data_IF_604096195081
#
_entry.id   IF_604096195081
#
_cell.length_a   1.000
_cell.length_b   1.000
_cell.length_c   1.000
_cell.angle_alpha   90.00
_cell.angle_beta   90.00
_cell.angle_gamma   90.00
#
_symmetry.space_group_name_H-M   'P 1'
#
loop_
_entity.id
_entity.type
_entity.pdbx_description
1 polymer ?
#
# COMPACT_ATOMS: atom_id res chain seq x y z
N UNK A 1 4.87 0.45 -24.82
CA UNK A 1 5.06 1.90 -23.51
C UNK A 1 6.66 2.47 -23.70
N UNK A 2 6.89 3.57 -23.49
CA UNK A 2 7.98 4.74 -23.32
C UNK A 2 7.39 5.48 -22.18
N UNK A 3 8.89 5.09 -21.48
CA UNK A 3 9.24 5.85 -20.04
C UNK A 3 10.02 7.14 -20.35
N UNK A 4 9.66 8.48 -20.55
CA UNK A 4 10.76 9.27 -21.15
C UNK A 4 11.89 9.63 -19.50
N UNK A 5 12.81 10.58 -19.63
CA UNK A 5 13.69 10.67 -18.47
C UNK A 5 12.87 11.27 -17.44
N UNK A 6 12.92 11.42 -16.13
CA UNK A 6 12.20 12.55 -15.27
C UNK A 6 12.55 13.62 -15.17
N UNK A 7 11.70 14.54 -15.30
CA UNK A 7 12.13 16.19 -15.46
C UNK A 7 11.72 16.55 -13.49
N UNK A 8 12.32 17.49 -13.19
CA UNK A 8 11.97 18.05 -12.12
C UNK A 8 11.68 19.31 -11.80
N UNK A 9 10.74 19.78 -11.22
CA UNK A 9 9.79 21.62 -11.25
C UNK A 9 9.89 21.59 -10.20
N UNK A 10 10.31 23.09 -9.95
CA UNK A 10 10.04 23.54 -8.44
C UNK A 10 8.87 24.60 -8.80
N UNK A 11 7.61 24.42 -8.32
CA UNK A 11 6.22 24.82 -8.16
C UNK A 11 6.18 25.72 -6.39
N UNK A 12 6.09 26.59 -6.23
CA UNK A 12 6.40 27.62 -4.77
C UNK A 12 7.08 26.66 -4.23
N UNK A 13 6.71 25.93 -2.60
CA UNK A 13 6.77 25.35 -1.70
C UNK A 13 6.79 23.68 -1.97
N UNK A 14 6.89 23.37 -3.21
CA UNK A 14 6.71 21.95 -3.99
C UNK A 14 7.43 21.96 -4.82
N UNK A 15 8.22 20.49 -4.90
CA UNK A 15 8.92 19.87 -6.12
C UNK A 15 8.03 18.75 -6.40
N UNK A 16 7.95 18.66 -7.21
CA UNK A 16 7.49 17.65 -8.52
C UNK A 16 8.32 17.15 -9.35
N UNK A 17 8.40 16.11 -9.66
CA UNK A 17 9.01 15.21 -9.83
C UNK A 17 8.27 14.40 -11.06
N UNK A 18 8.76 14.47 -12.52
CA UNK A 18 7.48 13.50 -13.30
C UNK A 18 8.16 12.98 -14.57
N UNK A 19 7.89 11.84 -14.80
CA UNK A 19 8.08 11.19 -16.09
C UNK A 19 6.97 11.54 -17.01
N UNK A 20 7.39 11.65 -18.33
CA UNK A 20 6.35 11.69 -19.66
C UNK A 20 5.80 9.89 -20.11
N UNK A 21 4.81 9.18 -20.06
CA UNK A 21 4.75 8.07 -20.56
C UNK A 21 3.85 7.94 -21.88
N UNK A 22 4.30 7.18 -22.81
CA UNK A 22 3.35 7.07 -24.19
C UNK A 22 2.85 5.26 -24.06
N UNK A 23 1.92 5.09 -23.93
CA UNK A 23 1.23 3.86 -24.19
C UNK A 23 0.34 3.28 -25.37
N UNK A 24 0.74 2.76 -26.20
CA UNK A 24 -0.02 2.31 -27.45
C UNK A 24 -1.58 2.28 -27.75
N UNK A 25 -1.81 1.21 -27.01
CA UNK A 25 -2.94 0.11 -26.47
C UNK A 25 -4.30 1.20 -25.51
N UNK A 26 -4.30 1.96 -25.21
CA UNK A 26 -4.84 2.61 -24.05
C UNK A 26 -4.63 4.64 -24.02
N UNK A 27 -5.84 5.26 -24.55
CA UNK A 27 -5.53 6.62 -24.91
C UNK A 27 -6.27 7.02 -23.28
N UNK A 28 -6.50 6.34 -22.35
CA UNK A 28 -7.54 6.70 -21.19
C UNK A 28 -6.22 6.68 -20.10
N UNK A 29 -4.99 6.56 -20.14
CA UNK A 29 -4.01 6.75 -19.05
C UNK A 29 -3.71 7.62 -19.03
N UNK A 30 -2.58 8.67 -17.78
CA UNK A 30 -2.63 9.70 -17.30
C UNK A 30 -1.10 9.80 -18.46
N UNK A 31 -1.25 11.10 -19.29
CA UNK A 31 0.27 11.42 -19.59
C UNK A 31 1.54 11.43 -19.24
N UNK A 32 1.34 11.84 -17.76
CA UNK A 32 2.66 12.09 -16.76
C UNK A 32 2.12 11.00 -15.59
N UNK A 33 3.64 10.30 -14.96
CA UNK A 33 3.22 9.61 -13.72
C UNK A 33 4.11 10.69 -13.11
N UNK A 34 3.59 11.19 -11.68
CA UNK A 34 4.26 12.28 -11.00
C UNK A 34 4.30 11.83 -9.28
N UNK A 35 5.20 12.60 -8.88
CA UNK A 35 5.58 12.71 -7.17
C UNK A 35 6.06 14.06 -7.18
N UNK A 36 4.85 14.84 -5.92
CA UNK A 36 4.93 16.00 -5.61
C UNK A 36 5.14 16.08 -4.24
N UNK A 37 6.23 16.46 -3.85
CA UNK A 37 7.17 16.51 -2.89
C UNK A 37 6.97 17.96 -1.80
N UNK A 38 7.93 18.32 -0.78
CA UNK A 38 7.82 19.52 0.08
C UNK A 38 9.07 20.08 -0.87
N UNK A 39 9.23 21.47 -1.04
CA UNK A 39 10.85 22.03 -1.25
C UNK A 39 11.77 22.06 -0.22
N UNK A 40 11.91 21.18 0.84
CA UNK A 40 12.88 20.58 1.77
C UNK A 40 13.31 19.07 1.62
N UNK A 41 12.66 18.43 0.24
CA UNK A 41 13.16 16.95 0.07
C UNK A 41 14.10 17.50 -0.90
N UNK A 42 14.41 18.48 -1.43
CA UNK A 42 15.66 18.64 -2.77
C UNK A 42 15.97 18.04 -2.86
N UNK A 43 17.41 17.81 -1.64
CA UNK A 43 18.61 17.17 -1.43
C UNK A 43 18.20 15.70 -1.60
N UNK A 44 16.75 14.84 -1.74
CA UNK A 44 16.74 13.70 -1.36
C UNK A 44 16.22 13.47 -2.82
N UNK A 45 16.02 14.12 -3.64
CA UNK A 45 15.37 13.77 -4.92
C UNK A 45 16.40 13.19 -5.83
N UNK A 46 15.99 11.78 -6.68
CA UNK A 46 16.49 11.50 -7.72
C UNK A 46 16.23 11.47 -8.85
N UNK A 47 16.73 11.97 -9.74
CA UNK A 47 15.63 11.80 -11.39
C UNK A 47 15.98 10.31 -12.11
N UNK A 48 16.42 9.18 -10.86
CA UNK A 48 16.72 8.16 -12.09
C UNK A 48 15.66 7.09 -12.42
N UNK A 49 15.66 6.50 -13.43
CA UNK A 49 14.49 6.15 -14.42
C UNK A 49 13.78 4.69 -13.09
N UNK A 50 14.04 3.97 -12.47
CA UNK A 50 14.20 3.02 -11.67
C UNK A 50 12.63 3.71 -10.92
N UNK A 51 12.12 4.90 -10.52
CA UNK A 51 11.59 5.34 -9.47
C UNK A 51 9.98 5.31 -10.37
N UNK A 52 10.13 5.23 -11.79
CA UNK A 52 9.02 5.45 -12.88
C UNK A 52 8.89 4.19 -13.31
N UNK A 53 9.87 3.73 -13.67
CA UNK A 53 9.65 2.48 -14.36
C UNK A 53 8.95 1.31 -13.62
N UNK A 54 9.28 0.77 -12.43
CA UNK A 54 8.75 0.09 -11.11
C UNK A 54 7.37 0.44 -11.09
N UNK A 55 7.12 1.56 -11.02
CA UNK A 55 5.78 1.81 -11.36
C UNK A 55 4.86 1.66 -12.38
N UNK A 56 5.38 0.72 -13.88
CA UNK A 56 4.53 0.64 -14.94
C UNK A 56 5.30 -0.66 -14.99
N UNK A 57 6.19 -0.99 -14.69
CA UNK A 57 6.62 -2.68 -15.33
C UNK A 57 5.21 -3.38 -15.54
N UNK A 58 4.45 -3.47 -14.81
CA UNK A 58 3.47 -4.61 -14.39
C UNK A 58 2.33 -4.03 -15.54
N UNK A 59 2.26 -2.52 -16.07
CA UNK A 59 1.32 -2.35 -16.82
C UNK A 59 1.49 -2.51 -18.38
N UNK A 60 2.74 -2.52 -18.50
CA UNK A 60 3.44 -3.57 -20.04
C UNK A 60 2.93 -4.67 -20.44
N UNK A 61 3.61 -5.49 -19.29
CA UNK A 61 3.00 -6.95 -18.83
C UNK A 61 1.61 -6.96 -18.81
N UNK A 62 0.82 -6.13 -18.83
CA UNK A 62 -0.27 -6.34 -18.50
C UNK A 62 -1.12 -6.26 -19.98
N UNK A 63 -0.40 -4.99 -20.89
CA UNK A 63 -1.36 -4.61 -22.12
C UNK A 63 -0.62 -5.04 -22.76
N UNK A 64 0.92 -6.33 -23.04
CA UNK A 64 1.44 -6.41 -23.75
C UNK A 64 2.23 -6.04 -24.33
N UNK A 65 2.75 -5.25 -23.95
CA UNK A 65 3.84 -3.94 -24.58
C UNK A 65 5.29 -3.84 -24.16
N UNK A 66 5.85 -4.29 -25.01
CA UNK A 66 7.21 -3.96 -24.03
C UNK A 66 7.38 -2.58 -24.23
N UNK A 67 8.84 -2.20 -23.34
CA UNK A 67 8.62 -0.84 -22.30
C UNK A 67 10.45 -0.74 -22.74
N UNK A 68 10.01 0.85 -23.47
CA UNK A 68 11.25 1.62 -23.24
C UNK A 68 11.78 2.26 -22.36
N UNK A 69 12.67 2.71 -21.69
CA UNK A 69 12.93 3.89 -20.69
C UNK A 69 14.16 4.52 -21.20
N UNK A 70 13.94 5.53 -20.70
CA UNK A 70 15.15 6.66 -21.86
C UNK A 70 15.11 7.44 -21.00
N UNK A 71 16.03 6.91 -19.15
CA UNK A 71 16.18 7.72 -17.82
C UNK A 71 17.48 6.56 -17.22
N UNK A 72 18.41 6.84 -16.86
CA UNK A 72 19.70 6.00 -16.26
C UNK A 72 19.00 5.06 -15.02
N UNK A 73 18.80 3.55 -15.14
CA UNK A 73 18.49 3.13 -14.79
C UNK A 73 19.73 2.17 -13.71
N UNK A 74 19.56 2.01 -12.42
CA UNK A 74 20.44 0.76 -11.47
C UNK A 74 20.38 -0.12 -12.25
N UNK A 75 22.15 -1.02 -12.42
CA UNK A 75 22.28 -2.24 -12.81
C UNK A 75 22.32 -3.59 -11.92
N UNK A 76 21.92 -3.08 -10.69
CA UNK A 76 21.14 -4.01 -9.35
C UNK A 76 20.00 -4.47 -10.04
N UNK A 77 18.97 -2.66 -10.31
CA UNK A 77 17.59 -3.34 -10.54
C UNK A 77 17.35 -4.16 -11.66
N UNK A 78 18.37 -3.89 -12.88
CA UNK A 78 18.10 -3.89 -14.21
C UNK A 78 18.39 -5.62 -14.16
N UNK A 79 18.89 -6.50 -13.14
CA UNK A 79 19.38 -7.94 -13.06
C UNK A 79 17.75 -8.15 -11.98
N UNK A 80 17.03 -7.75 -10.58
CA UNK A 80 16.28 -7.80 -10.33
C UNK A 80 14.81 -7.61 -11.03
N UNK A 81 14.57 -6.82 -11.87
CA UNK A 81 13.34 -6.93 -12.63
C UNK A 81 12.75 -8.10 -13.52
N UNK A 82 14.19 -8.94 -13.94
CA UNK A 82 14.01 -10.04 -14.63
C UNK A 82 13.11 -11.19 -13.33
N UNK A 83 13.50 -11.04 -12.55
CA UNK A 83 13.08 -11.97 -11.51
C UNK A 83 11.79 -11.71 -10.95
N UNK A 84 11.43 -10.00 -10.58
CA UNK A 84 10.24 -9.55 -10.35
C UNK A 84 9.33 -9.72 -11.61
N UNK A 85 9.27 -9.74 -12.80
CA UNK A 85 8.54 -9.73 -14.04
C UNK A 85 8.10 -11.34 -13.89
N UNK A 86 9.16 -12.16 -13.48
CA UNK A 86 8.71 -14.05 -13.86
C UNK A 86 7.70 -14.02 -12.27
N UNK A 87 7.95 -13.20 -11.52
CA UNK A 87 7.35 -13.40 -10.02
C UNK A 87 6.15 -12.89 -10.52
N UNK A 88 5.68 -11.88 -10.65
CA UNK A 88 4.40 -11.43 -11.35
C UNK A 88 3.49 -12.25 -12.13
N UNK A 89 4.37 -12.45 -13.60
CA UNK A 89 3.39 -13.41 -14.10
C UNK A 89 3.30 -14.57 -13.50
N UNK A 90 4.13 -15.41 -12.68
CA UNK A 90 3.85 -16.77 -11.99
C UNK A 90 2.26 -16.39 -11.56
N UNK A 91 2.63 -14.84 -10.44
CA UNK A 91 1.36 -14.98 -9.56
C UNK A 91 0.27 -14.50 -10.58
N UNK A 92 0.13 -14.20 -11.75
CA UNK A 92 -1.15 -13.78 -12.54
C UNK A 92 -1.00 -13.89 -14.06
N UNK A 93 -0.60 -15.53 -14.45
CA UNK A 93 -0.53 -15.69 -16.13
C UNK A 93 -1.37 -15.87 -17.04
N UNK A 94 -3.29 -15.07 -16.37
CA UNK A 94 -3.91 -15.79 -17.03
C UNK A 94 -3.98 -13.86 -17.49
N UNK A 95 -3.37 -12.66 -16.47
CA UNK A 95 -3.58 -11.24 -17.03
C UNK A 95 -2.49 -10.85 -17.16
N UNK A 96 -1.41 -11.43 -16.95
CA UNK A 96 -0.03 -10.45 -17.44
C UNK A 96 0.92 -11.61 -18.51
N UNK A 97 1.91 -10.67 -19.25
CA UNK A 97 2.53 -11.54 -20.20
C UNK A 97 4.26 -10.92 -19.79
N UNK A 98 5.30 -11.40 -19.95
CA UNK A 98 6.21 -11.79 -20.35
C UNK A 98 6.69 -10.57 -21.55
N UNK A 99 7.55 -9.66 -21.43
CA UNK A 99 7.43 -8.39 -22.43
C UNK A 99 8.97 -7.94 -22.08
N UNK A 100 9.25 -7.37 -22.96
CA UNK A 100 10.89 -7.29 -23.20
C UNK A 100 11.19 -5.43 -22.56
N UNK A 101 12.12 -5.29 -22.33
CA UNK A 101 12.75 -4.24 -21.52
C UNK A 101 13.85 -3.95 -22.31
N UNK A 102 13.79 -2.63 -22.47
CA UNK A 102 15.21 -1.60 -23.62
C UNK A 102 15.24 -0.52 -22.25
N UNK A 103 16.61 -0.23 -22.14
CA UNK A 103 16.86 0.66 -20.83
C UNK A 103 18.50 1.44 -22.19
N UNK A 104 18.07 2.69 -22.40
CA UNK A 104 18.90 3.80 -22.95
C UNK A 104 20.47 4.31 -21.52
N UNK A 105 19.92 3.81 -20.80
CA UNK A 105 21.32 4.43 -19.93
C UNK A 105 21.45 3.74 -18.69
N UNK A 106 22.32 2.91 -18.24
CA UNK A 106 22.25 1.84 -17.37
C UNK A 106 23.52 2.16 -16.44
N UNK A 107 23.91 2.77 -15.42
CA UNK A 107 24.87 3.38 -14.92
C UNK A 107 24.43 3.13 -13.32
N UNK A 108 25.40 3.01 -12.42
CA UNK A 108 25.51 2.78 -10.71
C UNK A 108 24.97 4.17 -10.13
N UNK A 109 24.12 4.17 -9.70
CA UNK A 109 23.87 5.12 -8.59
C UNK A 109 25.37 6.04 -7.71
N UNK A 110 25.62 7.29 -7.57
CA UNK A 110 26.75 7.66 -7.01
C UNK A 110 27.02 7.72 -5.75
N UNK A 111 27.88 6.48 -5.40
CA UNK A 111 28.35 6.18 -4.17
C UNK A 111 28.65 7.32 -3.28
N UNK A 112 29.35 8.12 -3.45
CA UNK A 112 29.95 9.62 -2.94
C UNK A 112 28.37 10.00 -1.87
N UNK A 113 27.22 10.04 -2.41
CA UNK A 113 26.14 10.44 -1.61
C UNK A 113 26.08 9.85 -0.31
N UNK A 114 25.67 10.82 0.90
CA UNK A 114 25.72 10.15 2.36
C UNK A 114 24.47 10.21 2.20
N UNK A 115 23.86 8.78 2.17
CA UNK A 115 22.52 8.35 2.59
C UNK A 115 22.07 8.08 3.78
N UNK A 116 21.42 8.97 4.45
CA UNK A 116 20.88 9.06 6.11
C UNK A 116 19.62 8.29 6.12
N UNK A 117 18.79 8.41 5.43
CA UNK A 117 17.25 8.61 5.34
C UNK A 117 17.29 7.28 5.48
N UNK A 118 16.50 6.65 7.10
CA UNK A 118 15.94 5.28 7.23
C UNK A 118 14.55 5.19 7.32
N UNK A 119 13.79 4.93 6.02
CA UNK A 119 12.38 5.35 5.58
C UNK A 119 11.49 3.90 5.95
N UNK A 120 10.19 4.44 6.57
CA UNK A 120 9.24 3.53 6.35
C UNK A 120 8.13 4.33 5.58
N UNK A 121 6.79 3.59 4.92
CA UNK A 121 5.79 3.98 4.82
C UNK A 121 5.04 4.34 6.27
N UNK A 122 4.23 5.10 6.11
CA UNK A 122 3.18 5.63 7.46
C UNK A 122 1.87 5.87 6.58
N UNK A 123 0.84 5.15 6.62
CA UNK A 123 -0.64 5.48 6.60
C UNK A 123 -1.26 5.55 7.89
N UNK A 124 -0.82 5.40 8.95
CA UNK A 124 -1.72 5.00 10.51
C UNK A 124 -2.63 4.52 10.53
N UNK A 125 -2.39 3.08 9.78
CA UNK A 125 -2.65 1.54 9.74
C UNK A 125 -1.96 0.86 11.12
N UNK A 126 -2.79 0.00 11.08
CA UNK A 126 -2.61 -1.19 12.49
C UNK A 126 -0.97 -1.01 11.67
N UNK A 127 -0.57 -1.77 10.58
CA UNK A 127 0.76 -2.19 10.03
C UNK A 127 2.40 -1.08 10.11
N UNK A 128 1.71 0.11 9.79
CA UNK A 128 2.97 1.45 9.50
C UNK A 128 2.99 1.46 11.35
N UNK A 129 1.99 1.65 12.14
CA UNK A 129 2.11 1.72 13.74
C UNK A 129 2.86 0.90 14.09
N UNK A 130 3.05 -0.44 13.72
CA UNK A 130 3.57 -1.63 14.32
C UNK A 130 5.25 -1.44 13.63
N UNK A 131 5.13 -1.08 12.75
CA UNK A 131 6.85 -0.63 12.08
C UNK A 131 7.26 0.05 13.22
N UNK A 132 6.73 1.23 13.65
CA UNK A 132 7.29 2.36 14.25
C UNK A 132 7.22 1.84 15.74
N UNK A 133 6.54 1.74 16.18
CA UNK A 133 6.49 0.69 17.64
C UNK A 133 7.70 -0.11 18.09
N UNK A 134 7.85 -1.16 16.82
CA UNK A 134 9.56 -1.62 16.68
C UNK A 134 10.72 -1.14 16.77
N UNK A 135 10.86 0.20 16.32
CA UNK A 135 11.30 1.25 16.09
C UNK A 135 12.10 1.96 17.67
N UNK A 136 10.53 2.19 18.89
CA UNK A 136 11.17 2.26 20.00
C UNK A 136 10.83 1.47 20.91
N UNK A 137 10.51 0.35 20.82
CA UNK A 137 10.30 -1.03 21.71
C UNK A 137 11.15 -2.22 21.26
N UNK A 138 12.45 -1.55 20.81
CA UNK A 138 13.81 -2.96 20.15
C UNK A 138 13.69 -4.09 20.72
N UNK A 139 13.74 -4.13 22.43
CA UNK A 139 13.99 -5.01 23.36
C UNK A 139 12.23 -5.84 23.37
N UNK A 140 11.78 -5.99 23.00
CA UNK A 140 10.06 -6.33 23.01
C UNK A 140 9.56 -6.56 21.33
N UNK A 141 10.18 -6.38 20.30
CA UNK A 141 10.19 -6.20 18.78
C UNK A 141 10.72 -7.52 18.44
N UNK A 142 9.99 -8.28 17.66
CA UNK A 142 11.06 -9.87 17.17
C UNK A 142 11.73 -9.41 15.84
N UNK A 143 11.27 -8.05 15.39
CA UNK A 143 12.12 -6.93 14.42
C UNK A 143 12.30 -5.75 14.34
N UNK A 144 13.57 -5.33 15.41
CA UNK A 144 13.39 -4.31 15.84
C UNK A 144 13.97 -3.23 14.35
N UNK A 145 13.44 -1.88 14.43
CA UNK A 145 13.66 -0.71 13.17
C UNK A 145 14.82 0.24 14.04
N UNK A 146 15.53 1.05 12.66
CA UNK A 146 16.47 2.08 13.11
C UNK A 146 15.71 3.08 12.00
N UNK A 147 14.32 3.85 12.60
CA UNK A 147 13.68 4.70 11.26
C UNK A 147 14.48 6.04 11.52
N UNK A 148 14.69 6.95 10.63
CA UNK A 148 14.94 8.11 10.74
C UNK A 148 13.45 9.13 9.92
N UNK A 149 12.78 8.77 9.17
CA UNK A 149 11.98 9.32 8.38
C UNK A 149 10.53 8.20 8.10
N UNK A 150 9.26 8.66 8.51
CA UNK A 150 8.12 7.90 7.49
C UNK A 150 7.66 8.90 6.40
N UNK A 151 7.07 8.33 5.81
CA UNK A 151 6.75 8.53 4.09
C UNK A 151 4.90 8.95 4.43
N UNK A 152 4.35 9.87 4.24
CA UNK A 152 2.88 9.77 4.06
C UNK A 152 2.18 10.16 2.83
N UNK A 153 1.67 9.21 2.21
CA UNK A 153 1.02 9.68 0.85
C UNK A 153 -0.55 10.10 0.74
N UNK A 154 -0.58 11.03 -0.37
CA UNK A 154 -1.42 11.56 -0.78
C UNK A 154 -1.65 11.01 -2.14
N UNK A 155 -3.20 10.60 -2.84
CA UNK A 155 -3.71 9.69 -3.88
C UNK A 155 -3.56 8.24 -3.99
N UNK A 156 -3.19 7.70 -3.07
CA UNK A 156 -3.26 6.05 -3.02
C UNK A 156 -4.20 5.47 -2.09
N UNK A 157 -4.18 5.65 -0.55
CA UNK A 157 -4.77 5.11 0.11
C UNK A 157 -5.74 6.10 0.74
N UNK A 158 -5.77 7.31 0.64
CA UNK A 158 -6.22 8.44 0.48
C UNK A 158 -6.68 8.95 -0.86
N UNK A 159 -7.67 9.15 -1.48
CA UNK A 159 -8.17 10.03 -2.74
C UNK A 159 -7.28 11.20 -3.28
N UNK A 160 -6.66 11.25 -4.12
CA UNK A 160 -6.45 12.84 -4.24
C UNK A 160 -7.34 14.14 -4.34
N UNK A 161 -8.97 13.48 -4.80
CA UNK A 161 -9.92 14.61 -4.43
C UNK A 161 -10.51 14.94 -2.75
N UNK A 162 -9.88 13.76 -2.19
CA UNK A 162 -9.75 14.56 -1.03
C UNK A 162 -9.13 14.78 0.09
N UNK A 163 -8.46 15.94 -0.34
CA UNK A 163 -7.49 16.83 -0.01
C UNK A 163 -7.93 16.80 1.84
N UNK A 164 -9.35 17.23 2.20
CA UNK A 164 -9.66 17.78 3.34
C UNK A 164 -9.07 16.39 4.06
N UNK A 165 -9.46 15.35 4.20
CA UNK A 165 -8.92 14.20 5.00
C UNK A 165 -7.35 13.78 4.73
N UNK A 166 -6.62 14.08 3.66
CA UNK A 166 -5.24 14.31 3.88
C UNK A 166 -4.80 15.18 4.62
N UNK A 167 -5.33 16.54 4.61
CA UNK A 167 -4.50 17.39 5.41
C UNK A 167 -4.88 17.16 6.93
N UNK A 168 -6.05 16.91 7.10
CA UNK A 168 -6.18 16.56 8.49
C UNK A 168 -5.52 15.36 9.02
N UNK A 169 -5.10 14.11 8.37
CA UNK A 169 -4.26 13.38 8.66
C UNK A 169 -2.72 13.66 9.10
N UNK A 170 -2.54 14.44 7.61
CA UNK A 170 -1.16 15.17 7.52
C UNK A 170 -0.86 16.26 8.84
N UNK A 171 -1.44 17.32 9.34
CA UNK A 171 -1.34 17.89 9.94
C UNK A 171 -0.86 16.93 11.41
N UNK A 172 -1.83 16.08 12.24
CA UNK A 172 -1.65 15.33 12.86
C UNK A 172 -0.49 14.44 12.98
N UNK A 173 -0.06 13.74 11.86
CA UNK A 173 0.81 12.38 11.86
C UNK A 173 2.08 13.65 11.89
N UNK A 174 2.34 14.65 11.81
CA UNK A 174 3.50 15.92 11.58
C UNK A 174 3.88 16.48 13.13
N UNK A 175 2.68 16.57 13.48
CA UNK A 175 2.76 16.89 15.24
C UNK A 175 3.28 15.62 15.82
N UNK A 176 2.93 14.44 15.57
CA UNK A 176 2.99 13.22 16.15
C UNK A 176 4.18 12.49 15.82
N UNK A 177 5.33 12.85 14.22
CA UNK A 177 6.53 12.80 14.37
C UNK A 177 7.73 13.61 15.07
N UNK A 178 7.39 15.07 15.00
CA UNK A 178 8.16 15.75 15.77
C UNK A 178 8.08 15.30 17.12
N UNK A 179 7.12 14.92 18.02
CA UNK A 179 7.36 14.05 19.45
C UNK A 179 8.03 13.01 19.15
N UNK A 180 7.83 12.34 18.41
CA UNK A 180 8.76 11.07 18.13
C UNK A 180 10.28 11.41 17.74
N UNK A 181 10.65 12.84 17.09
CA UNK A 181 12.00 13.32 16.99
C UNK A 181 12.57 12.64 15.61
N UNK A 182 11.18 12.10 14.96
CA UNK A 182 11.48 11.76 13.35
C UNK A 182 11.07 12.64 12.31
N UNK A 183 11.53 12.39 11.38
CA UNK A 183 10.87 13.05 9.95
C UNK A 183 9.73 12.77 9.12
N UNK A 184 8.60 13.06 8.98
CA UNK A 184 7.70 13.16 8.28
C UNK A 184 7.80 13.72 6.80
N UNK A 185 7.70 12.62 5.67
CA UNK A 185 8.19 13.33 4.52
C UNK A 185 6.46 13.12 3.72
N UNK A 186 5.87 13.98 3.46
CA UNK A 186 4.52 13.82 2.86
C UNK A 186 5.08 13.75 1.56
N UNK A 187 3.99 13.22 0.79
CA UNK A 187 4.04 13.24 -0.52
C UNK A 187 2.80 13.18 -1.64
N UNK A 188 2.69 13.60 -2.65
CA UNK A 188 1.47 13.01 -3.34
C UNK A 188 1.73 12.45 -4.67
N UNK A 189 0.74 11.40 -4.89
CA UNK A 189 1.00 11.15 -6.61
C UNK A 189 -0.18 10.20 -7.27
N UNK A 190 -0.53 10.64 -8.69
CA UNK A 190 -1.00 9.81 -9.09
C UNK A 190 -1.01 8.35 -9.50
N UNK A 191 -0.26 8.07 -9.07
CA UNK A 191 0.36 6.32 -9.66
C UNK A 191 -0.83 5.41 -9.55
N UNK A 192 -1.80 5.86 -8.18
CA UNK A 192 -2.79 5.21 -8.61
C UNK A 192 -3.90 4.79 -10.07
N UNK A 193 -3.83 6.34 -10.37
CA UNK A 193 -4.58 6.44 -11.71
C UNK A 193 -4.15 5.58 -13.14
N UNK A 194 -2.98 5.21 -13.01
CA UNK A 194 -2.62 4.29 -13.85
C UNK A 194 -2.85 2.82 -13.89
N UNK A 195 -3.42 2.64 -12.50
CA UNK A 195 -3.81 0.93 -12.47
C UNK A 195 -5.36 0.81 -12.08
N UNK A 196 -6.13 2.30 -11.53
CA UNK A 196 -7.27 2.08 -10.61
C UNK A 196 -8.30 1.33 -12.38
N UNK A 197 -8.98 0.24 -11.45
CA UNK A 197 -9.82 0.03 -12.58
C UNK A 197 -9.62 -1.39 -13.64
N UNK A 198 -8.35 -1.05 -14.13
CA UNK A 198 -7.58 -1.98 -14.53
C UNK A 198 -6.40 -3.27 -14.35
N UNK A 199 -6.11 -3.03 -13.35
CA UNK A 199 -5.64 -4.20 -12.70
C UNK A 199 -6.11 -4.47 -11.32
N UNK A 200 -5.81 -5.34 -10.69
CA UNK A 200 -5.89 -5.23 -8.75
C UNK A 200 -5.26 -4.44 -7.88
N UNK A 201 -5.52 -4.12 -7.16
CA UNK A 201 -4.80 -2.71 -6.30
C UNK A 201 -3.55 -3.83 -5.76
N UNK A 202 -3.37 -4.95 -5.75
CA UNK A 202 -2.21 -5.36 -5.01
C UNK A 202 -0.98 -5.93 -5.84
N UNK A 203 -1.33 -5.16 -7.03
CA UNK A 203 0.00 -5.65 -8.06
C UNK A 203 0.56 -3.85 -7.98
N UNK A 204 -0.36 -2.55 -7.59
CA UNK A 204 0.05 -1.43 -8.03
C UNK A 204 0.74 -1.52 -6.66
N UNK A 205 0.34 -1.49 -5.50
CA UNK A 205 0.38 -1.01 -4.09
C UNK A 205 2.10 -0.76 -3.52
N UNK A 206 2.78 -2.23 -3.77
CA UNK A 206 4.16 -2.23 -3.39
C UNK A 206 5.05 -1.66 -4.85
N UNK A 207 5.03 -1.15 -5.69
CA UNK A 207 5.08 -0.58 -6.85
C UNK A 207 5.03 0.42 -6.83
N UNK A 208 3.91 1.50 -6.00
CA UNK A 208 4.18 3.23 -5.96
C UNK A 208 5.03 3.09 -4.63
N UNK A 209 5.00 2.21 -3.51
CA UNK A 209 5.71 2.64 -2.56
C UNK A 209 6.66 2.38 -2.81
N UNK A 210 7.48 1.73 -3.57
CA UNK A 210 8.98 1.39 -3.78
C UNK A 210 9.39 2.58 -4.75
N UNK A 211 8.50 3.29 -5.63
CA UNK A 211 9.01 3.65 -6.50
C UNK A 211 8.46 5.34 -6.18
N UNK A 212 8.24 5.45 -5.30
CA UNK A 212 8.00 6.74 -4.52
C UNK A 212 9.55 7.15 -3.85
N UNK A 213 9.99 5.89 -2.93
CA UNK A 213 11.29 5.52 -2.33
C UNK A 213 12.25 5.38 -2.92
N UNK A 214 12.26 5.15 -4.28
CA UNK A 214 13.49 5.58 -5.27
C UNK A 214 13.43 7.01 -5.89
N UNK A 215 12.66 7.75 -6.01
CA UNK A 215 12.52 9.09 -6.15
C UNK A 215 13.26 9.78 -5.05
N UNK A 216 13.44 9.68 -3.87
CA UNK A 216 14.41 10.03 -2.66
C UNK A 216 15.46 9.10 -2.13
N UNK A 217 16.00 8.26 -3.49
CA UNK A 217 17.26 7.60 -3.48
C UNK A 217 18.53 8.36 -3.31
N UNK A 218 18.47 9.72 -3.50
CA UNK A 218 19.71 10.69 -3.04
C UNK A 218 20.10 10.57 -1.83
N UNK A 219 19.15 10.51 -0.61
CA UNK A 219 19.46 10.47 1.11
C UNK A 219 18.84 9.23 1.46
N UNK A 220 18.26 8.15 0.61
CA UNK A 220 17.46 6.91 1.19
C UNK A 220 18.16 5.89 1.51
N UNK A 221 18.87 5.50 2.75
CA UNK A 221 19.68 4.59 2.30
C UNK A 221 18.73 2.97 2.42
N UNK A 222 17.77 2.99 3.11
CA UNK A 222 17.17 1.71 3.42
C UNK A 222 15.61 2.18 3.33
N UNK A 223 14.56 1.77 2.39
CA UNK A 223 13.29 1.56 2.89
C UNK A 223 12.40 0.40 3.50
N UNK A 224 11.79 -0.03 4.35
CA UNK A 224 10.86 -0.76 5.16
C UNK A 224 9.37 -0.62 4.84
N UNK A 225 9.24 -1.57 4.06
CA UNK A 225 7.65 -1.64 3.58
C UNK A 225 7.23 -2.29 5.13
N UNK A 226 6.04 -1.73 5.31
CA UNK A 226 5.15 -2.07 7.00
C UNK A 226 4.31 -3.25 6.02
N UNK A 227 4.52 -4.53 7.12
CA UNK A 227 4.11 -5.84 6.23
C UNK A 227 2.30 -5.97 6.14
N UNK A 228 2.03 -6.43 5.08
CA UNK A 228 0.41 -6.25 4.07
C UNK A 228 -0.01 -7.37 4.25
N UNK A 229 0.61 -8.24 5.13
CA UNK A 229 -0.20 -10.01 4.74
C UNK A 229 -1.24 -9.88 6.24
N UNK A 230 -2.17 -10.31 6.26
CA UNK A 230 -3.53 -10.43 6.71
C UNK A 230 -3.59 -12.37 6.81
N UNK A 231 -3.68 -12.74 8.31
CA UNK A 231 -3.43 -13.97 8.56
C UNK A 231 -3.63 -15.23 7.24
N UNK A 232 -3.00 -15.98 7.21
CA UNK A 232 -2.75 -17.57 6.44
C UNK A 232 -2.74 -17.31 5.03
N UNK A 233 -2.17 -15.63 4.60
CA UNK A 233 -1.73 -15.68 2.63
C UNK A 233 -0.50 -15.22 2.68
N UNK A 234 0.10 -16.24 3.22
CA UNK A 234 1.79 -16.48 2.73
C UNK A 234 1.87 -16.65 1.19
N UNK A 235 1.63 -16.38 0.44
CA UNK A 235 1.58 -15.87 -0.55
C UNK A 235 3.30 -15.59 -1.22
N UNK A 236 4.22 -16.37 -1.72
CA UNK A 236 5.49 -16.02 -1.64
C UNK A 236 5.88 -15.43 -3.17
N UNK A 237 4.32 -15.24 -3.93
CA UNK A 237 4.29 -14.35 -5.06
C UNK A 237 3.73 -13.31 -5.36
N UNK A 238 3.92 -12.70 -4.01
CA UNK A 238 2.96 -11.36 -3.88
C UNK A 238 4.28 -10.69 -3.85
N UNK A 239 4.12 -9.56 -4.65
CA UNK A 239 4.95 -8.39 -4.72
C UNK A 239 5.54 -7.87 -3.08
N UNK A 240 5.07 -7.70 -2.31
CA UNK A 240 5.06 -7.20 -1.08
C UNK A 240 6.72 -8.38 -0.45
N UNK A 241 6.74 -9.79 -0.79
CA UNK A 241 7.33 -10.92 0.11
C UNK A 241 8.34 -10.60 -0.88
N UNK A 242 8.53 -9.84 -1.70
CA UNK A 242 9.40 -9.71 -2.93
C UNK A 242 10.19 -8.62 -3.12
N UNK A 243 9.85 -7.58 -2.16
CA UNK A 243 10.02 -6.13 -2.14
C UNK A 243 12.08 -6.06 -1.66
N UNK A 244 12.77 -7.06 -1.52
CA UNK A 244 14.47 -7.11 -1.29
C UNK A 244 14.48 -6.67 -3.09
N UNK A 245 13.68 -7.54 -3.98
CA UNK A 245 14.51 -7.37 -5.74
C UNK A 245 14.05 -5.80 -6.00
N UNK A 246 13.79 -5.18 -5.06
CA UNK A 246 13.24 -3.50 -5.81
C UNK A 246 14.51 -2.57 -5.50
N UNK A 247 15.83 -3.57 -4.81
CA UNK A 247 16.98 -2.45 -3.82
C UNK A 247 17.69 -2.32 -5.33
N UNK A 248 18.59 -1.62 -5.21
CA UNK A 248 19.45 -0.74 -5.77
C UNK A 248 21.21 -0.90 -5.25
N UNK A 249 22.36 -0.71 -5.93
CA UNK A 249 23.35 -0.54 -5.70
C UNK A 249 23.50 0.40 -3.93
N UNK A 250 22.46 1.42 -4.43
CA UNK A 250 22.58 2.45 -2.95
C UNK A 250 21.37 2.63 -2.09
N UNK A 251 20.13 1.81 -2.17
CA UNK A 251 19.33 1.36 -1.27
C UNK A 251 18.97 0.00 -1.61
N UNK A 252 18.46 0.16 -0.20
CA UNK A 252 18.23 -1.30 0.28
C UNK A 252 16.53 -1.56 0.70
N UNK A 253 15.79 -1.98 0.13
CA UNK A 253 14.43 -2.37 -0.10
C UNK A 253 14.17 -3.58 0.95
N UNK A 254 12.82 -3.56 2.06
CA UNK A 254 12.80 -4.82 2.79
C UNK A 254 11.40 -4.39 3.25
N UNK A 255 11.10 -5.67 3.77
CA UNK A 255 9.91 -6.11 4.46
C UNK A 255 9.41 -6.10 5.67
N UNK A 256 8.90 -5.35 6.50
CA UNK A 256 8.88 -5.82 7.91
C UNK A 256 7.58 -6.27 8.63
N UNK A 257 8.18 -6.99 9.24
CA UNK A 257 6.99 -7.98 10.23
C UNK A 257 6.34 -8.69 9.07
N UNK A 258 6.47 -8.83 7.77
CA UNK A 258 5.22 -9.51 7.15
C UNK A 258 4.70 -10.91 7.53
N UNK A 259 5.75 -11.41 8.41
CA UNK A 259 5.05 -12.92 8.94
C UNK A 259 4.03 -13.05 10.47
N UNK A 260 4.28 -11.93 10.60
CA UNK A 260 3.40 -11.41 11.71
C UNK A 260 1.60 -10.80 11.33
N UNK A 261 0.53 -11.58 11.95
CA UNK A 261 -0.72 -11.59 11.81
C UNK A 261 -1.14 -10.58 12.54
N UNK A 262 -2.11 -9.53 11.88
CA UNK A 262 -2.57 -8.09 12.37
C UNK A 262 -2.97 -8.03 13.67
N UNK A 263 -3.78 -8.82 13.95
CA UNK A 263 -3.91 -9.44 15.88
C UNK A 263 -3.26 -9.28 16.82
N UNK A 264 -1.87 -10.10 16.38
CA UNK A 264 -0.93 -10.38 17.25
C UNK A 264 0.16 -8.63 17.19
N UNK A 265 0.46 -7.73 15.60
CA UNK A 265 0.95 -6.66 15.99
C UNK A 265 -0.02 -5.85 16.63
N UNK A 266 -1.26 -5.94 16.65
CA UNK A 266 -2.23 -4.94 17.85
C UNK A 266 -2.27 -5.51 18.85
N UNK A 267 -1.63 -6.27 19.38
CA UNK A 267 -1.60 -6.83 21.02
C UNK A 267 -0.29 -6.59 21.35
N UNK A 268 0.73 -6.21 20.60
CA UNK A 268 2.17 -5.49 21.25
C UNK A 268 1.80 -3.94 21.47
N UNK A 269 0.66 -3.27 20.92
CA UNK A 269 0.45 -2.02 20.96
C UNK A 269 -0.71 -1.49 21.53
N UNK A 270 -1.24 -2.33 22.01
CA UNK A 270 -3.00 -2.27 22.83
C UNK A 270 -2.42 -0.78 23.81
N UNK A 271 -1.68 -1.08 24.75
CA UNK A 271 -1.02 -0.36 25.49
C UNK A 271 -0.15 1.04 25.25
N UNK A 272 -0.16 1.16 23.93
CA UNK A 272 0.29 2.28 23.36
C UNK A 272 0.08 3.54 22.77
N UNK A 273 0.28 4.57 23.57
CA UNK A 273 -0.77 6.25 23.24
C UNK A 273 -0.88 6.60 22.03
N UNK A 274 0.01 6.69 21.37
CA UNK A 274 -0.12 6.97 19.52
C UNK A 274 -1.00 6.26 19.00
N UNK A 275 -1.11 4.84 19.50
CA UNK A 275 -1.86 3.98 18.88
C UNK A 275 -3.32 4.46 18.87
N UNK A 276 -3.58 4.15 19.99
CA UNK A 276 -4.65 4.49 20.67
C UNK A 276 -5.69 5.93 20.09
N UNK A 277 -4.89 6.69 20.11
CA UNK A 277 -5.20 8.37 19.31
C UNK A 277 -4.90 8.52 17.82
N UNK A 278 -4.71 7.91 17.32
CA UNK A 278 -4.37 8.50 15.86
C UNK A 278 -4.01 6.88 14.94
N UNK A 279 -4.65 5.69 15.36
CA UNK A 279 -4.99 4.81 14.36
C UNK A 279 -5.95 5.19 13.79
N UNK A 280 -6.04 4.81 12.37
CA UNK A 280 -6.48 4.81 11.18
C UNK A 280 -6.66 3.95 10.35
N UNK A 281 -8.04 2.80 10.03
CA UNK A 281 -8.21 1.68 9.44
C UNK A 281 -9.10 1.63 7.87
N UNK A 282 -10.09 2.59 7.74
CA UNK A 282 -10.85 3.03 7.08
C UNK A 282 -10.07 3.01 5.84
N UNK A 283 -10.81 2.51 4.42
CA UNK A 283 -9.90 2.93 3.45
C UNK A 283 -12.03 3.40 2.36
N UNK A 284 -12.83 4.15 3.14
CA UNK A 284 -14.39 3.70 2.69
C UNK A 284 -14.06 5.97 2.20
N UNK A 285 -13.28 5.93 1.08
CA UNK A 285 -13.55 7.19 0.77
C UNK A 285 -14.52 8.23 0.37
N UNK A 286 -16.19 7.20 0.42
CA UNK A 286 -17.06 8.42 0.53
C UNK A 286 -17.53 8.32 2.05
N UNK A 287 -16.83 8.42 3.15
CA UNK A 287 -16.76 8.45 4.54
C UNK A 287 -15.87 9.21 4.71
N UNK A 288 -16.32 10.12 5.63
CA UNK A 288 -15.32 11.33 6.38
C UNK A 288 -15.11 10.52 7.60
N UNK A 289 -13.29 10.35 7.18
CA UNK A 289 -12.80 9.61 8.16
C UNK A 289 -11.82 10.88 9.69
N UNK A 290 -11.97 11.85 9.48
CA UNK A 290 -11.57 12.54 10.58
C UNK A 290 -11.46 12.52 11.78
N UNK A 291 -12.91 12.13 12.20
CA UNK A 291 -13.55 11.51 13.44
C UNK A 291 -13.19 10.07 13.64
N UNK A 292 -13.95 9.16 12.94
CA UNK A 292 -13.96 8.35 13.16
C UNK A 292 -13.68 6.78 11.61
N UNK A 293 -14.08 5.75 11.94
CA UNK A 293 -14.39 4.70 10.73
C UNK A 293 -15.22 4.89 10.48
N UNK A 294 -15.26 4.57 9.07
CA UNK A 294 -17.33 3.95 8.57
C UNK A 294 -17.65 2.87 9.72
N UNK A 295 -16.89 2.30 10.34
CA UNK A 295 -17.65 1.08 11.00
C UNK A 295 -18.43 -0.03 10.41
N UNK A 296 -18.35 0.21 9.22
CA UNK A 296 -18.79 -0.71 8.28
C UNK A 296 -18.21 -2.21 7.35
N UNK A 297 -16.58 -1.33 7.35
CA UNK A 297 -16.19 -1.61 6.30
C UNK A 297 -14.87 -2.92 6.97
N UNK A 298 -14.80 -4.57 6.35
CA UNK A 298 -13.78 -4.94 6.99
C UNK A 298 -12.95 -4.83 7.81
N UNK A 299 -12.20 -4.02 7.07
CA UNK A 299 -10.83 -3.47 8.10
C UNK A 299 -11.51 -2.65 9.64
N UNK A 300 -12.51 -1.71 9.65
CA UNK A 300 -13.12 -1.08 10.74
C UNK A 300 -13.87 -2.67 11.59
N UNK A 301 -14.50 -3.09 11.04
CA UNK A 301 -15.39 -4.17 11.48
C UNK A 301 -14.50 -5.55 12.53
N UNK A 302 -13.20 -5.41 11.69
CA UNK A 302 -12.33 -6.30 12.16
C UNK A 302 -11.02 -5.91 13.10
N UNK A 303 -10.60 -4.60 12.69
CA UNK A 303 -10.01 -4.34 13.79
C UNK A 303 -10.77 -3.90 15.30
N UNK A 304 -11.96 -3.29 14.98
CA UNK A 304 -12.35 -3.51 16.76
C UNK A 304 -12.91 -4.44 17.29
N UNK A 305 -12.82 -5.81 16.30
CA UNK A 305 -13.57 -6.79 16.43
C UNK A 305 -12.01 -7.31 17.67
N UNK A 306 -10.69 -7.04 17.11
CA UNK A 306 -9.69 -7.61 17.86
C UNK A 306 -9.62 -6.73 18.97
N UNK A 307 -9.87 -5.18 19.53
CA UNK A 307 -9.77 -4.48 20.19
C UNK A 307 -10.95 -5.19 22.00
N UNK A 308 -12.14 -5.18 21.17
CA UNK A 308 -12.98 -5.96 21.94
C UNK A 308 -12.86 -7.11 22.53
N UNK A 309 -12.19 -8.38 21.51
CA UNK A 309 -11.51 -9.52 22.51
C UNK A 309 -10.46 -8.78 23.36
N UNK A 310 -9.80 -8.28 23.38
CA UNK A 310 -8.49 -7.59 24.42
C UNK A 310 -9.15 -6.72 25.07
N UNK A 311 -10.56 -6.34 25.64
CA UNK A 311 -10.86 -4.62 26.43
C UNK A 311 -10.39 -3.97 26.18
N UNK A 312 -10.00 -3.62 25.25
CA UNK A 312 -9.52 -2.53 24.61
C UNK A 312 -10.78 -1.31 23.69
N UNK A 313 -11.25 -1.41 23.06
CA UNK A 313 -12.18 -0.43 22.72
C UNK A 313 -12.20 0.54 23.24
N UNK A 314 -12.46 0.65 24.31
CA UNK A 314 -13.07 2.12 24.53
C UNK A 314 -11.47 2.88 24.90
N UNK A 315 -10.38 2.46 25.08
CA UNK A 315 -9.38 3.28 24.83
C UNK A 315 -8.89 3.83 23.11
N UNK A 316 -9.71 3.23 22.44
CA UNK A 316 -9.11 3.63 20.84
C UNK A 316 -10.90 4.88 20.43
N UNK A 317 -10.44 6.14 20.73
CA UNK A 317 -10.84 6.93 20.01
C UNK A 317 -12.30 6.84 18.63
N UNK A 318 -10.90 5.94 17.89
CA UNK A 318 -11.18 5.79 16.43
C UNK A 318 -12.48 5.13 16.32
N UNK A 319 -13.14 4.42 17.57
CA UNK A 319 -13.84 3.33 17.24
C UNK A 319 -15.33 3.62 18.37
N UNK A 320 -16.13 3.53 17.94
CA UNK A 320 -17.33 4.21 19.02
C UNK A 320 -18.69 2.65 18.53
N UNK A 321 -18.30 1.78 18.52
CA UNK A 321 -19.37 1.03 18.55
C UNK A 321 -19.19 -0.60 18.91
N UNK A 322 -20.18 -1.08 19.60
CA UNK A 322 -20.20 -2.36 20.10
C UNK A 322 -20.24 -3.66 18.68
N UNK A 323 -19.38 -4.76 18.89
CA UNK A 323 -19.74 -6.07 18.16
C UNK A 323 -20.92 -6.91 18.37
N UNK A 324 -21.98 -6.39 17.33
CA UNK A 324 -23.13 -7.03 17.39
C UNK A 324 -22.55 -8.32 16.16
N UNK A 325 -23.80 -8.88 16.41
CA UNK A 325 -24.14 -10.54 15.46
C UNK A 325 -24.11 -9.46 13.87
N UNK A 326 -25.11 -9.16 13.75
CA UNK A 326 -24.62 -8.24 12.35
C UNK A 326 -23.68 -8.22 11.86
N UNK A 327 -22.75 -7.31 12.20
CA UNK A 327 -21.59 -6.64 12.05
C UNK A 327 -20.86 -7.78 11.98
N UNK A 328 -20.79 -8.44 12.78
CA UNK A 328 -20.12 -10.07 12.85
C UNK A 328 -20.29 -11.01 11.34
N UNK A 329 -21.60 -11.07 11.14
CA UNK A 329 -22.15 -11.49 9.46
C UNK A 329 -21.67 -10.30 8.47
N UNK A 330 -21.59 -9.73 8.47
CA UNK A 330 -20.85 -8.58 7.65
C UNK A 330 -19.61 -8.43 7.21
N UNK A 331 -18.88 -9.22 8.54
CA UNK A 331 -16.77 -9.04 8.39
C UNK A 331 -16.90 -10.39 7.59
N UNK A 332 -17.26 -11.44 8.36
CA UNK A 332 -17.96 -12.87 7.29
C UNK A 332 -17.95 -12.47 6.03
N UNK A 333 -19.18 -11.95 5.49
CA UNK A 333 -19.34 -11.65 4.31
C UNK A 333 -18.26 -10.86 3.69
N UNK A 334 -17.62 -9.78 3.85
CA UNK A 334 -16.99 -8.90 3.35
C UNK A 334 -15.48 -9.40 3.22
N UNK A 335 -15.00 -10.07 4.28
CA UNK A 335 -14.06 -10.84 4.02
C UNK A 335 -13.52 -11.51 2.60
N UNK A 336 -12.09 -11.73 1.82
CA UNK A 336 -11.75 -13.06 0.80
C UNK A 336 -11.64 -14.13 1.17
N UNK A 337 -11.28 -14.39 2.39
CA UNK A 337 -11.04 -15.37 2.71
C UNK A 337 -10.97 -15.80 3.94
N UNK A 338 -12.54 -16.67 4.65
CA UNK A 338 -12.85 -16.53 5.77
C UNK A 338 -12.33 -17.19 6.93
N UNK A 339 -11.76 -18.50 6.27
CA UNK A 339 -11.02 -19.38 6.92
C UNK A 339 -9.69 -19.07 6.79
N UNK A 340 -9.04 -18.19 6.81
CA UNK A 340 -7.96 -17.32 7.24
C UNK A 340 -7.96 -16.91 8.19
N UNK A 341 -9.10 -16.54 9.43
CA UNK A 341 -9.29 -16.26 10.30
C UNK A 341 -9.21 -17.46 11.12
N UNK A 342 -8.46 -18.06 11.74
CA UNK A 342 -7.81 -19.38 12.06
C UNK A 342 -8.58 -19.95 13.52
N UNK A 343 -9.12 -20.87 13.53
CA UNK A 343 -9.41 -21.20 14.91
C UNK A 343 -8.62 -20.49 16.06
N UNK A 344 -7.63 -21.35 15.95
CA UNK A 344 -6.73 -21.17 17.27
C UNK A 344 -6.28 -19.96 17.22
N UNK A 345 -6.80 -18.51 17.04
CA UNK A 345 -6.73 -17.22 17.59
C UNK A 345 -8.10 -16.48 17.75
N UNK A 346 -8.98 -16.20 16.73
CA UNK A 346 -10.39 -15.17 16.79
C UNK A 346 -11.20 -16.29 18.02
N UNK A 347 -11.25 -17.40 17.37
CA UNK A 347 -12.57 -18.30 18.19
C UNK A 347 -11.82 -18.86 19.39
N UNK A 348 -10.95 -19.05 20.14
CA UNK A 348 -10.39 -18.44 21.19
C UNK A 348 -10.58 -17.52 21.89
N UNK A 349 -10.33 -16.76 21.79
CA UNK A 349 -10.43 -15.28 22.67
C UNK A 349 -12.56 -15.36 22.48
N UNK A 350 -13.09 -15.61 21.25
CA UNK A 350 -14.85 -15.23 21.30
C UNK A 350 -14.76 -16.04 22.67
N UNK A 351 -14.18 -17.41 22.77
CA UNK A 351 -14.94 -18.75 23.93
C UNK A 351 -14.77 -18.34 25.04
N UNK A 352 -13.02 -17.52 25.49
CA UNK A 352 -12.62 -16.79 26.48
C UNK A 352 -13.64 -15.78 26.66
N UNK A 353 -14.88 -15.01 26.02
CA UNK A 353 -15.41 -13.87 25.58
C UNK A 353 -16.87 -14.68 25.96
N UNK A 354 -17.29 -15.84 26.19
CA UNK A 354 -18.53 -16.41 25.91
C UNK A 354 -19.20 -16.01 24.73
N UNK A 355 -18.69 -15.77 23.74
CA UNK A 355 -19.41 -15.27 22.52
C UNK A 355 -19.65 -16.60 21.80
N UNK A 356 -20.34 -17.64 21.85
CA UNK A 356 -21.13 -18.97 21.42
C UNK A 356 -21.92 -18.32 20.30
N UNK A 357 -22.40 -17.53 20.09
CA UNK A 357 -23.26 -17.05 19.27
C UNK A 357 -22.32 -16.06 18.24
N UNK A 358 -21.05 -15.72 18.10
CA UNK A 358 -20.41 -15.42 17.11
C UNK A 358 -19.47 -16.68 16.06
N UNK A 359 -19.09 -17.63 17.66
CA UNK A 359 -18.69 -18.53 17.12
C UNK A 359 -19.38 -19.51 16.19
N UNK A 360 -20.85 -19.70 16.31
CA UNK A 360 -21.49 -20.41 15.55
C UNK A 360 -21.77 -20.04 14.01
N UNK A 361 -21.97 -18.65 13.75
CA UNK A 361 -22.20 -17.82 13.08
C UNK A 361 -20.84 -18.09 12.20
N UNK A 362 -19.59 -17.46 12.55
CA UNK A 362 -18.30 -17.77 11.75
C UNK A 362 -18.57 -19.27 10.84
N UNK A 363 -19.12 -20.78 11.73
CA UNK A 363 -19.44 -22.07 11.26
C UNK A 363 -19.58 -21.49 9.80
N UNK A 364 -21.17 -21.12 10.64
CA UNK A 364 -22.39 -21.07 9.31
C UNK A 364 -22.00 -20.26 8.58
N UNK A 365 -21.19 -19.36 8.35
CA UNK A 365 -20.58 -18.58 7.51
C UNK A 365 -19.37 -18.60 6.37
N UNK A 366 -18.69 -20.06 6.80
CA UNK A 366 -17.66 -20.62 6.06
C UNK A 366 -17.83 -21.13 5.25
N UNK A 367 -19.46 -21.98 4.55
CA UNK A 367 -19.71 -22.52 3.41
C UNK A 367 -19.92 -21.47 2.15
N UNK A 368 -20.55 -20.45 3.20
CA UNK A 368 -21.04 -19.00 1.89
C UNK A 368 -19.94 -18.66 1.58
N UNK A 369 -18.80 -18.47 2.72
CA UNK A 369 -17.78 -17.64 1.69
C UNK A 369 -17.07 -18.10 1.20
N UNK A 370 -16.93 -19.72 1.06
CA UNK A 370 -16.13 -20.66 -0.37
C UNK A 370 -16.87 -20.39 -1.28
N UNK A 371 -18.39 -20.49 -0.78
CA UNK A 371 -18.95 -20.18 -2.29
C UNK A 371 -19.06 -19.28 -2.96
N UNK A 372 -18.60 -17.94 -2.38
CA UNK A 372 -18.66 -17.11 -2.74
C UNK A 372 -17.23 -16.79 -3.37
N UNK A 373 -16.14 -17.34 -3.26
CA UNK A 373 -15.09 -17.50 -3.23
C UNK A 373 -15.08 -18.18 -4.86
N UNK A 374 -15.61 -19.30 -5.32
CA UNK A 374 -15.71 -19.97 -6.19
C UNK A 374 -16.74 -19.93 -6.82
N UNK A 375 -17.91 -18.83 -6.80
CA UNK A 375 -18.04 -17.92 -7.96
C UNK A 375 -17.62 -16.37 -8.58
N UNK A 376 -16.83 -15.79 -7.47
CA UNK A 376 -15.58 -14.95 -7.85
C UNK A 376 -14.66 -14.87 -9.29
N UNK A 377 -14.22 -16.82 -8.43
CA UNK A 377 -13.34 -17.26 -9.20
C UNK A 377 -13.22 -18.06 -10.75
N UNK A 378 -14.61 -18.42 -10.67
CA UNK A 378 -15.13 -18.82 -11.92
C UNK A 378 -15.82 -18.42 -13.20
N UNK A 379 -17.05 -17.74 -12.73
CA UNK A 379 -18.14 -16.78 -13.13
C UNK A 379 -17.22 -15.06 -13.66
N UNK A 380 -17.00 -14.71 -13.20
CA UNK A 380 -16.38 -13.28 -12.95
C UNK A 380 -15.17 -13.16 -13.81
N UNK A 381 -14.08 -14.34 -13.85
CA UNK A 381 -13.32 -14.03 -14.39
C UNK A 381 -13.74 -14.55 -16.19
N UNK A 382 -14.54 -14.88 -16.50
CA UNK A 382 -15.29 -15.04 -18.19
C UNK A 382 -16.08 -13.85 -18.56
N UNK A 383 -16.42 -12.55 -17.54
CA UNK A 383 -16.59 -11.66 -18.20
C UNK A 383 -15.67 -11.05 -19.27
N UNK A 384 -15.87 -10.06 -20.33
CA UNK A 384 -14.77 -9.57 -21.43
C UNK A 384 -14.60 -7.75 -20.07
N UNK A 385 -13.19 -7.97 -20.11
CA UNK A 385 -12.60 -6.95 -19.07
C UNK A 385 -12.96 -5.42 -19.54
N UNK A 386 -13.20 -5.09 -21.34
CA UNK A 386 -13.58 -3.93 -20.93
C UNK A 386 -15.21 -3.84 -20.43
N UNK A 387 -15.99 -4.47 -20.75
CA UNK A 387 -17.21 -4.70 -20.26
C UNK A 387 -17.19 -4.31 -18.61
N UNK A 388 -16.23 -5.40 -17.69
CA UNK A 388 -16.03 -4.97 -16.39
C UNK A 388 -15.68 -3.49 -16.15
N UNK A 389 -14.24 -2.84 -16.59
CA UNK A 389 -13.90 -2.04 -16.45
C UNK A 389 -15.24 -0.74 -17.41
N UNK A 390 -15.83 -0.89 -17.80
CA UNK A 390 -16.97 0.16 -18.11
C UNK A 390 -18.12 0.59 -16.78
N UNK A 391 -18.15 -1.01 -16.53
CA UNK A 391 -19.10 -1.32 -15.48
C UNK A 391 -18.82 -0.39 -14.44
N UNK A 392 -17.05 -0.87 -14.01
CA UNK A 392 -16.96 -0.26 -12.53
C UNK A 392 -16.74 1.10 -12.63
N UNK A 393 -16.01 2.35 -14.15
CA UNK A 393 -16.34 2.78 -13.99
C UNK A 393 -18.10 4.11 -14.24
N UNK A 394 -18.60 3.16 -14.35
CA UNK A 394 -20.00 4.06 -14.42
C UNK A 394 -20.30 3.77 -12.78
N UNK A 395 -20.07 2.56 -12.42
CA UNK A 395 -20.60 2.44 -10.89
C UNK A 395 -19.82 3.29 -10.01
N UNK A 396 -18.93 3.07 -10.30
CA UNK A 396 -17.93 4.33 -9.20
C UNK A 396 -17.32 5.67 -9.42
N UNK A 397 -18.34 6.36 -10.48
CA UNK A 397 -17.90 7.34 -11.01
C UNK A 397 -17.87 8.62 -9.83
N UNK A 398 -18.25 8.43 -8.57
CA UNK A 398 -17.17 9.59 -7.78
C UNK A 398 -15.95 9.57 -7.47
N UNK A 399 -15.24 8.76 -8.11
CA UNK A 399 -13.87 9.39 -8.41
C UNK A 399 -13.40 9.56 -9.39
N UNK A 400 -13.57 10.61 -10.11
CA UNK A 400 -13.43 11.28 -11.12
C UNK A 400 -11.71 11.31 -11.48
N UNK A 401 -11.46 11.30 -12.66
CA UNK A 401 -9.84 11.38 -12.68
C UNK A 401 -10.04 12.90 -13.26
N UNK A 402 -8.99 13.67 -12.96
CA UNK A 402 -9.05 15.26 -13.40
C UNK A 402 -8.55 15.10 -14.42
N UNK A 403 -9.67 15.18 -15.89
CA UNK A 403 -9.00 15.86 -17.20
C UNK A 403 -8.31 16.45 -17.44
N UNK A 404 -7.71 17.17 -16.58
CA UNK A 404 -6.63 17.97 -16.90
C UNK A 404 -5.21 17.47 -16.53
N UNK A 405 -4.72 16.64 -17.56
CA UNK A 405 -3.16 15.79 -17.23
C UNK A 405 -2.22 17.09 -17.80
N UNK A 406 -2.28 18.32 -16.43
CA UNK A 406 -0.97 18.74 -16.10
C UNK A 406 -0.94 18.34 -14.67
N UNK A 407 0.82 18.40 -14.77
CA UNK A 407 1.48 17.84 -13.37
C UNK A 407 0.77 18.81 -12.16
#
# INVERSE_FOLDING_TARGET
MIIHQAEIETKGDAIVVSARVEIKTSTSIPKYLWYKFPAESESAISLRGEAFFNNLFVLGMHFNEEIELRGDISPVFVENIKKLSSIYYRNDEKKLNIVDYKFKSVVSPDVTLKRDIHLASFSGGADSFYTFWSHFYKEKASHPTNLTHGLFIHGYDISLNNEETYNHYLSKYKKLFDQWGLGLIPVSTNAYEFYQFRTPWYYSNTLALAGISMALGNRVATYSQPGDVDQGNRNRLRPSSNIHLFSTESTKFSSHAHVIDRSKKLSKMLDWSPVQKHLRVCLDANYDQTNHGCQKCEKCINTNLILYLFDKQNEFSYFDMDITIFKFIRLCWEVSNLSAYRPKGYLSYLKKKNRTDLILIYWMMIPVNKLKQFISSELISRIPKKFLYTIKRKVYKNRNISDDGSP
#
